data_IF_238116215920
#
_entry.id   IF_238116215920
#
_cell.length_a   1.000
_cell.length_b   1.000
_cell.length_c   1.000
_cell.angle_alpha   90.00
_cell.angle_beta   90.00
_cell.angle_gamma   90.00
#
_symmetry.space_group_name_H-M   'P 1'
#
loop_
_entity.id
_entity.type
_entity.pdbx_description
1 polymer ?
#
# COMPACT_ATOMS: atom_id res chain seq x y z
N UNK A 1 8.04 -21.36 -14.24
CA UNK A 1 9.38 -22.58 -13.83
C UNK A 1 9.37 -22.25 -12.05
N UNK A 2 10.15 -20.37 -12.12
CA UNK A 2 10.78 -20.09 -11.27
C UNK A 2 9.31 -20.25 -9.83
N UNK A 3 8.06 -19.48 -10.51
CA UNK A 3 7.36 -19.45 -9.22
C UNK A 3 6.99 -20.90 -8.81
N UNK A 4 7.52 -21.95 -9.15
CA UNK A 4 6.76 -23.21 -8.95
C UNK A 4 7.84 -24.01 -8.05
N UNK A 5 8.89 -23.11 -7.75
CA UNK A 5 10.04 -23.26 -7.20
C UNK A 5 10.92 -24.64 -7.47
N UNK A 6 11.33 -24.43 -8.91
CA UNK A 6 12.22 -25.26 -9.03
C UNK A 6 13.71 -24.85 -9.02
N UNK A 7 14.52 -26.05 -8.88
CA UNK A 7 15.67 -25.91 -8.46
C UNK A 7 16.56 -25.20 -9.92
N UNK A 8 18.07 -24.83 -9.36
CA UNK A 8 18.72 -23.99 -10.03
C UNK A 8 19.25 -24.56 -11.83
N UNK A 9 19.38 -25.62 -11.58
CA UNK A 9 19.77 -26.48 -13.11
C UNK A 9 18.01 -26.48 -14.30
N UNK A 10 17.10 -26.76 -13.23
CA UNK A 10 15.67 -26.81 -13.87
C UNK A 10 15.09 -25.73 -14.63
N UNK A 11 15.70 -24.26 -13.80
CA UNK A 11 15.33 -22.97 -14.49
C UNK A 11 16.28 -23.07 -15.24
N UNK A 12 17.63 -23.43 -15.82
CA UNK A 12 18.56 -23.08 -16.84
C UNK A 12 18.09 -23.89 -17.93
N UNK A 13 17.81 -25.83 -17.92
CA UNK A 13 16.96 -25.56 -19.14
C UNK A 13 16.00 -25.58 -19.22
N UNK A 14 15.45 -24.22 -18.48
CA UNK A 14 14.19 -23.82 -19.36
C UNK A 14 14.26 -22.46 -19.68
N UNK A 15 15.31 -21.96 -19.58
CA UNK A 15 15.64 -20.74 -20.36
C UNK A 15 15.57 -21.27 -21.86
N UNK A 16 15.09 -20.67 -23.00
CA UNK A 16 14.60 -20.78 -24.42
C UNK A 16 15.86 -19.84 -24.80
N UNK A 17 16.31 -20.82 -25.88
CA UNK A 17 17.45 -19.93 -26.49
C UNK A 17 16.79 -20.14 -28.14
N UNK A 18 15.92 -20.80 -28.67
CA UNK A 18 15.73 -20.82 -29.90
C UNK A 18 14.12 -20.21 -30.62
N UNK A 19 13.32 -20.57 -29.04
CA UNK A 19 11.97 -19.44 -29.04
C UNK A 19 12.49 -17.56 -29.36
N UNK A 20 12.98 -17.19 -28.47
CA UNK A 20 13.42 -15.59 -28.79
C UNK A 20 14.40 -15.50 -29.97
N UNK A 21 15.45 -16.57 -30.47
CA UNK A 21 15.95 -15.86 -31.65
C UNK A 21 15.39 -16.04 -32.48
N UNK A 22 14.22 -16.74 -33.37
CA UNK A 22 13.11 -16.78 -33.68
C UNK A 22 12.41 -15.86 -33.90
N UNK A 23 11.47 -15.19 -33.28
CA UNK A 23 10.57 -14.29 -32.68
C UNK A 23 11.44 -13.20 -32.93
N UNK A 24 12.76 -12.88 -32.86
CA UNK A 24 13.46 -11.80 -32.71
C UNK A 24 13.81 -11.58 -34.02
N UNK A 25 14.19 -12.66 -35.02
CA UNK A 25 14.41 -12.48 -36.43
C UNK A 25 13.02 -12.89 -37.57
N UNK A 26 12.03 -12.87 -36.98
CA UNK A 26 10.80 -12.51 -38.14
C UNK A 26 10.16 -11.18 -37.71
N UNK A 27 10.15 -11.03 -36.60
CA UNK A 27 9.70 -9.48 -35.89
C UNK A 27 10.80 -8.13 -36.30
N UNK A 28 12.27 -8.62 -36.52
CA UNK A 28 12.98 -7.69 -37.41
C UNK A 28 12.75 -7.58 -39.08
N UNK A 29 11.67 -9.02 -39.53
CA UNK A 29 11.95 -9.34 -40.94
C UNK A 29 10.01 -9.01 -41.26
N UNK A 30 9.77 -7.97 -40.31
CA UNK A 30 7.92 -7.38 -40.08
C UNK A 30 7.49 -6.81 -41.60
N UNK A 31 8.72 -6.52 -42.74
CA UNK A 31 7.93 -6.01 -43.54
C UNK A 31 7.52 -7.03 -44.49
N UNK A 32 8.13 -8.54 -44.33
CA UNK A 32 7.03 -9.79 -45.04
C UNK A 32 6.80 -10.63 -44.14
N UNK A 33 7.10 -10.56 -43.11
CA UNK A 33 6.87 -11.75 -41.47
C UNK A 33 5.74 -11.35 -40.61
N UNK A 34 4.65 -12.05 -40.43
CA UNK A 34 3.97 -11.27 -39.64
C UNK A 34 4.07 -12.58 -38.06
N UNK A 35 4.88 -11.87 -37.31
CA UNK A 35 4.90 -12.75 -35.91
C UNK A 35 4.34 -12.81 -34.98
N UNK A 36 3.39 -13.53 -34.28
CA UNK A 36 2.47 -13.86 -33.34
C UNK A 36 3.08 -14.52 -32.14
N UNK A 37 3.05 -13.80 -31.15
CA UNK A 37 3.71 -14.23 -29.29
C UNK A 37 2.89 -14.82 -28.35
N UNK A 38 1.29 -14.17 -29.00
CA UNK A 38 0.80 -14.07 -27.44
C UNK A 38 -0.38 -14.74 -28.10
N UNK A 39 -1.35 -15.67 -27.59
CA UNK A 39 -2.59 -16.71 -28.07
C UNK A 39 -3.87 -15.77 -28.25
N UNK A 40 -3.50 -14.47 -27.42
CA UNK A 40 -4.91 -13.48 -27.51
C UNK A 40 -5.06 -12.46 -29.05
N UNK A 41 -3.69 -12.90 -29.61
CA UNK A 41 -3.61 -11.90 -31.19
C UNK A 41 -4.57 -12.42 -32.09
N UNK A 42 -4.46 -14.41 -31.92
CA UNK A 42 -5.08 -15.00 -32.60
C UNK A 42 -6.48 -14.86 -33.72
N UNK A 43 -7.66 -14.12 -32.39
CA UNK A 43 -8.75 -13.62 -33.26
C UNK A 43 -8.40 -12.08 -34.28
N UNK A 44 -7.48 -10.94 -33.81
CA UNK A 44 -6.97 -10.09 -34.53
C UNK A 44 -6.48 -10.49 -35.84
N UNK A 45 -5.57 -11.84 -35.84
CA UNK A 45 -4.95 -12.24 -36.81
C UNK A 45 -5.81 -12.66 -37.78
N UNK A 46 -6.71 -13.59 -37.30
CA UNK A 46 -7.91 -14.45 -38.29
C UNK A 46 -8.62 -13.33 -38.80
N UNK A 47 -8.94 -11.91 -38.43
CA UNK A 47 -9.83 -10.70 -38.46
C UNK A 47 -9.35 -10.68 -39.65
N UNK A 48 -7.95 -10.01 -39.70
CA UNK A 48 -7.05 -9.07 -40.76
C UNK A 48 -6.63 -10.08 -42.27
N UNK A 49 -6.32 -11.19 -41.68
CA UNK A 49 -6.40 -12.37 -43.09
C UNK A 49 -7.72 -12.56 -43.51
N UNK A 50 -8.93 -12.47 -42.86
CA UNK A 50 -10.81 -12.70 -43.96
C UNK A 50 -10.49 -11.47 -44.36
N UNK A 51 -10.22 -10.25 -44.14
CA UNK A 51 -10.26 -8.79 -44.46
C UNK A 51 -9.27 -8.56 -45.86
N UNK A 52 -8.47 -9.18 -45.36
CA UNK A 52 -7.16 -9.36 -46.89
C UNK A 52 -6.95 -10.25 -47.62
N UNK A 53 -7.92 -10.51 -47.88
CA UNK A 53 -7.50 -12.13 -49.21
C UNK A 53 -6.36 -13.24 -48.63
N UNK A 54 -6.18 -13.66 -47.26
CA UNK A 54 -5.43 -14.24 -46.58
C UNK A 54 -4.48 -13.18 -46.24
N UNK A 55 -4.06 -12.07 -46.53
CA UNK A 55 -2.81 -11.30 -46.15
C UNK A 55 -2.78 -10.67 -45.25
N UNK A 56 -1.94 -9.95 -44.82
CA UNK A 56 -1.85 -9.21 -43.43
C UNK A 56 -1.49 -7.65 -44.53
N UNK A 57 -1.87 -6.73 -43.41
CA UNK A 57 -1.15 -5.52 -44.08
C UNK A 57 0.28 -4.74 -43.27
N UNK A 58 0.98 -4.11 -43.69
CA UNK A 58 1.81 -3.59 -43.10
C UNK A 58 1.94 -3.04 -41.97
N UNK A 59 0.87 -2.72 -41.33
CA UNK A 59 0.33 -2.11 -40.49
C UNK A 59 0.31 -2.88 -39.16
N UNK A 60 -0.42 -3.93 -39.51
CA UNK A 60 -0.04 -4.97 -38.67
C UNK A 60 0.60 -5.50 -38.46
N UNK A 61 1.29 -5.65 -39.39
CA UNK A 61 3.37 -6.75 -39.08
C UNK A 61 3.91 -5.50 -38.13
N UNK A 62 4.14 -4.09 -38.39
CA UNK A 62 4.43 -3.65 -37.35
C UNK A 62 4.08 -3.64 -36.08
N UNK A 63 3.36 -3.47 -35.92
CA UNK A 63 2.17 -3.89 -34.52
C UNK A 63 3.04 -5.04 -33.61
N UNK A 64 2.30 -6.30 -34.20
CA UNK A 64 2.94 -7.58 -34.04
C UNK A 64 4.27 -7.97 -33.88
N UNK A 65 5.22 -7.11 -34.39
CA UNK A 65 6.72 -7.16 -34.36
C UNK A 65 7.19 -5.99 -32.87
N UNK A 66 6.27 -4.86 -32.56
CA UNK A 66 6.53 -4.32 -31.51
C UNK A 66 5.81 -5.08 -30.55
N UNK A 67 4.83 -6.00 -30.25
CA UNK A 67 4.57 -7.00 -29.51
C UNK A 67 5.68 -8.05 -29.33
N UNK A 68 6.06 -8.34 -30.28
CA UNK A 68 6.77 -9.98 -30.70
C UNK A 68 8.44 -9.19 -29.35
N UNK A 69 9.12 -7.60 -29.61
CA UNK A 69 10.11 -7.41 -29.00
C UNK A 69 9.87 -7.07 -27.46
N UNK A 70 8.25 -6.14 -26.73
CA UNK A 70 8.35 -6.60 -25.49
C UNK A 70 8.09 -7.78 -24.88
N UNK A 71 7.57 -8.76 -25.65
CA UNK A 71 7.45 -9.94 -24.84
C UNK A 71 9.12 -10.14 -24.35
N UNK A 72 9.75 -10.43 -25.63
CA UNK A 72 10.77 -11.03 -25.26
C UNK A 72 12.28 -9.80 -24.41
N UNK A 73 11.48 -8.91 -24.24
CA UNK A 73 12.52 -7.64 -23.41
C UNK A 73 11.62 -8.37 -21.91
N UNK A 74 10.59 -8.33 -21.92
CA UNK A 74 9.64 -9.10 -20.58
C UNK A 74 10.35 -10.66 -20.18
N UNK A 75 10.86 -11.36 -21.16
CA UNK A 75 11.60 -12.32 -20.55
C UNK A 75 12.86 -12.61 -20.09
N UNK A 76 13.67 -11.47 -20.92
CA UNK A 76 15.40 -11.57 -20.82
C UNK A 76 15.22 -10.90 -19.15
N UNK A 77 14.15 -9.96 -19.27
CA UNK A 77 13.91 -9.07 -17.41
C UNK A 77 13.96 -9.95 -16.46
N UNK A 78 13.09 -11.06 -16.80
CA UNK A 78 12.50 -11.97 -15.73
C UNK A 78 13.96 -12.63 -15.46
N UNK A 79 14.48 -13.60 -16.64
CA UNK A 79 15.56 -14.48 -16.58
C UNK A 79 16.80 -13.27 -15.86
N UNK A 80 17.24 -12.14 -16.25
CA UNK A 80 18.52 -11.60 -15.29
C UNK A 80 17.97 -11.48 -14.33
N UNK A 81 16.52 -11.16 -13.66
CA UNK A 81 16.21 -10.60 -12.31
C UNK A 81 16.50 -12.18 -11.57
N UNK A 82 16.09 -13.81 -12.00
CA UNK A 82 16.18 -14.75 -11.56
C UNK A 82 17.62 -15.01 -11.39
N UNK A 83 18.28 -15.12 -12.45
CA UNK A 83 20.13 -15.00 -12.18
C UNK A 83 20.46 -14.47 -11.21
N UNK A 84 20.72 -13.01 -11.34
CA UNK A 84 21.02 -12.39 -10.02
C UNK A 84 21.07 -12.63 -9.14
N UNK A 85 19.39 -12.94 -8.19
CA UNK A 85 19.10 -13.56 -7.30
C UNK A 85 19.87 -14.91 -6.67
N UNK A 86 19.90 -15.62 -7.93
CA UNK A 86 20.46 -17.07 -7.71
C UNK A 86 21.73 -17.27 -7.61
N UNK A 87 22.58 -16.51 -7.65
CA UNK A 87 24.14 -16.35 -7.77
C UNK A 87 24.37 -15.28 -6.37
N UNK A 88 23.19 -14.53 -5.78
CA UNK A 88 23.44 -13.60 -4.43
C UNK A 88 24.06 -12.66 -5.20
N UNK A 89 23.98 -11.96 -6.62
CA UNK A 89 24.18 -10.05 -6.95
C UNK A 89 23.04 -9.45 -6.28
N UNK A 90 22.79 -8.72 -5.44
CA UNK A 90 22.26 -7.78 -4.90
C UNK A 90 22.07 -6.23 -5.61
N UNK A 91 23.16 -6.50 -6.70
CA UNK A 91 23.26 -5.09 -7.20
C UNK A 91 23.73 -5.30 -8.78
N UNK A 92 22.69 -5.97 -9.37
CA UNK A 92 23.46 -5.85 -11.02
C UNK A 92 23.79 -4.85 -11.92
N UNK A 93 24.48 -4.96 -12.39
CA UNK A 93 25.30 -3.60 -13.48
C UNK A 93 24.36 -3.04 -14.11
N UNK A 94 22.99 -3.53 -14.74
CA UNK A 94 21.61 -3.33 -15.17
C UNK A 94 20.55 -4.00 -14.67
N UNK A 95 19.81 -3.19 -14.55
CA UNK A 95 18.23 -3.56 -13.73
C UNK A 95 17.42 -3.38 -15.10
N UNK A 96 16.61 -3.87 -15.56
CA UNK A 96 15.12 -3.77 -16.25
C UNK A 96 13.96 -4.03 -15.39
N UNK A 97 13.33 -3.14 -15.84
CA UNK A 97 11.34 -3.46 -15.01
C UNK A 97 10.77 -3.65 -16.30
N UNK A 98 9.83 -5.10 -16.35
CA UNK A 98 9.00 -5.02 -17.36
C UNK A 98 7.48 -5.17 -16.52
N UNK A 99 6.57 -5.10 -16.92
CA UNK A 99 5.08 -5.28 -17.15
C UNK A 99 4.42 -5.43 -18.04
N UNK A 100 3.46 -6.25 -17.85
CA UNK A 100 1.92 -6.38 -18.78
C UNK A 100 0.83 -5.20 -18.51
N UNK A 101 0.44 -4.58 -19.53
CA UNK A 101 -0.97 -3.85 -19.54
C UNK A 101 -2.17 -4.46 -18.88
N UNK A 102 -2.30 -3.90 -17.94
CA UNK A 102 -3.74 -4.18 -17.19
C UNK A 102 -4.85 -3.24 -17.83
N UNK A 103 -4.57 -2.02 -17.97
CA UNK A 103 -5.86 -1.53 -18.78
C UNK A 103 -5.17 0.05 -18.84
N UNK A 104 -5.83 0.92 -19.88
CA UNK A 104 -5.40 1.79 -19.89
C UNK A 104 -6.15 2.83 -19.12
N UNK A 105 -5.61 4.40 -18.42
CA UNK A 105 -6.76 4.61 -17.48
C UNK A 105 -6.67 6.38 -18.24
N UNK A 106 -8.02 6.50 -17.91
CA UNK A 106 -8.48 8.39 -18.53
C UNK A 106 -7.94 9.08 -18.58
N UNK A 107 -6.82 8.93 -17.38
CA UNK A 107 -5.67 10.32 -16.98
C UNK A 107 -5.15 9.57 -15.72
N UNK A 108 -3.86 10.38 -15.84
CA UNK A 108 -2.72 10.17 -14.93
C UNK A 108 -3.26 11.09 -13.30
N UNK A 109 -2.66 11.36 -12.50
CA UNK A 109 -2.53 11.98 -11.63
C UNK A 109 -3.75 13.27 -11.65
N UNK A 110 -3.21 14.01 -13.03
CA UNK A 110 -3.75 15.28 -13.14
C UNK A 110 -4.55 15.28 -14.68
N UNK A 111 -6.07 15.55 -14.95
CA UNK A 111 -6.80 15.40 -16.53
C UNK A 111 -5.58 15.67 -17.11
N UNK A 112 -4.73 16.16 -17.31
CA UNK A 112 -3.92 16.41 -18.80
C UNK A 112 -2.67 15.46 -19.00
N UNK A 113 -2.65 14.59 -18.05
CA UNK A 113 -1.50 13.35 -18.05
C UNK A 113 -2.38 11.97 -18.84
N UNK A 114 -1.82 11.34 -19.47
CA UNK A 114 -2.07 10.17 -19.89
C UNK A 114 -1.09 9.45 -18.77
N UNK A 115 -2.12 8.27 -18.58
CA UNK A 115 -1.67 6.95 -17.95
C UNK A 115 -2.06 5.54 -18.45
N UNK A 116 -1.63 4.41 -17.75
CA UNK A 116 -1.50 3.25 -17.87
C UNK A 116 -1.46 2.30 -16.52
N UNK A 117 -2.04 1.47 -16.32
CA UNK A 117 -1.86 0.02 -15.39
C UNK A 117 -1.54 -0.87 -15.99
N UNK A 118 -0.12 -1.09 -15.40
CA UNK A 118 0.87 -2.55 -15.70
C UNK A 118 0.47 -3.65 -14.19
N UNK A 119 0.46 -4.67 -14.58
CA UNK A 119 1.02 -5.80 -13.58
C UNK A 119 2.38 -6.26 -13.84
N UNK A 120 2.50 -6.58 -12.83
CA UNK A 120 4.51 -7.08 -12.59
C UNK A 120 4.55 -8.36 -12.78
N UNK A 121 3.24 -9.29 -12.82
CA UNK A 121 3.38 -11.02 -12.71
C UNK A 121 3.66 -11.38 -11.60
N UNK A 122 3.55 -10.98 -10.54
CA UNK A 122 4.35 -11.26 -8.98
C UNK A 122 3.03 -12.02 -8.34
N UNK A 123 1.93 -11.68 -8.76
CA UNK A 123 0.07 -12.00 -8.46
C UNK A 123 -0.02 -12.07 -7.16
N UNK A 124 0.95 -10.66 -6.55
CA UNK A 124 0.44 -10.62 -5.20
C UNK A 124 -0.66 -9.88 -4.75
N UNK A 125 -1.22 -10.75 -3.67
CA UNK A 125 -2.78 -9.98 -3.82
C UNK A 125 -2.36 -8.16 -3.37
N UNK A 126 -3.43 -7.75 -3.98
CA UNK A 126 -3.67 -6.50 -4.25
C UNK A 126 -4.94 -5.60 -5.08
N UNK A 127 -4.46 -4.36 -5.23
CA UNK A 127 -5.35 -3.29 -6.38
C UNK A 127 -5.09 -4.21 -7.92
N UNK A 128 -3.48 -4.64 -8.09
CA UNK A 128 -3.06 -5.27 -8.82
C UNK A 128 -4.06 -6.64 -9.65
N UNK A 129 -4.14 -7.54 -9.11
CA UNK A 129 -5.28 -8.45 -8.86
C UNK A 129 -6.48 -8.41 -8.41
N UNK A 130 -6.68 -7.73 -7.92
CA UNK A 130 -8.22 -7.62 -7.44
C UNK A 130 -9.28 -7.86 -8.20
N UNK A 131 -10.65 -8.21 -8.72
CA UNK A 131 -11.75 -8.48 -9.19
C UNK A 131 -12.30 -7.12 -8.77
N UNK A 132 -12.99 -6.20 -9.95
CA UNK A 132 -13.91 -5.21 -9.87
C UNK A 132 -15.51 -6.00 -9.76
N UNK A 133 -16.26 -6.00 -8.51
CA UNK A 133 -17.34 -6.35 -8.84
C UNK A 133 -18.69 -5.27 -9.25
N UNK A 134 -18.62 -3.94 -9.40
CA UNK A 134 -19.26 -2.76 -9.57
C UNK A 134 -18.56 -1.56 -9.44
N UNK A 135 -19.18 -0.44 -10.36
CA UNK A 135 -18.77 0.48 -10.14
C UNK A 135 -18.05 1.37 -11.03
N UNK A 136 -17.76 2.47 -11.87
CA UNK A 136 -16.92 3.20 -12.80
C UNK A 136 -15.26 2.07 -12.66
N UNK A 137 -14.65 2.42 -13.78
CA UNK A 137 -13.90 2.25 -14.31
C UNK A 137 -12.60 2.74 -13.06
N UNK A 138 -11.50 2.23 -12.20
CA UNK A 138 -10.20 2.72 -11.41
C UNK A 138 -10.01 3.79 -11.98
N UNK A 139 -9.93 5.17 -11.77
CA UNK A 139 -8.33 5.98 -12.32
C UNK A 139 -6.92 5.82 -11.21
N UNK A 140 -6.25 6.67 -11.91
CA UNK A 140 -4.74 6.65 -11.57
C UNK A 140 -4.55 6.58 -9.74
N UNK A 141 -5.55 7.82 -9.04
CA UNK A 141 -5.80 7.96 -7.89
C UNK A 141 -6.29 6.72 -6.80
N UNK A 142 -7.30 6.44 -7.88
CA UNK A 142 -8.04 5.37 -7.32
C UNK A 142 -7.03 3.90 -6.98
N UNK A 143 -6.26 4.22 -8.06
CA UNK A 143 -5.08 2.52 -7.72
C UNK A 143 -4.37 2.83 -6.77
N UNK A 144 -3.34 3.68 -6.80
CA UNK A 144 -2.64 4.21 -5.57
C UNK A 144 -2.89 4.29 -4.33
N UNK A 145 -4.38 5.06 -3.86
CA UNK A 145 -4.67 5.10 -2.83
C UNK A 145 -5.63 4.05 -2.14
N UNK A 146 -5.75 2.99 -3.35
CA UNK A 146 -6.17 1.67 -2.80
C UNK A 146 -4.76 0.31 -2.46
N UNK A 147 -4.27 0.42 -2.87
CA UNK A 147 -2.82 -0.22 -2.75
C UNK A 147 -2.10 0.44 -1.70
N UNK A 148 -2.32 2.17 -1.10
CA UNK A 148 -1.75 2.31 -0.14
C UNK A 148 -2.77 2.08 1.19
N UNK A 149 -4.27 2.08 1.08
CA UNK A 149 -5.14 1.36 1.90
C UNK A 149 -4.95 -0.34 2.46
N UNK A 150 -4.77 -0.80 0.95
CA UNK A 150 -4.91 -2.36 1.10
C UNK A 150 -4.14 -3.08 1.82
N UNK A 151 -2.42 -2.22 1.62
CA UNK A 151 -1.07 -2.68 2.16
C UNK A 151 -1.13 -2.10 4.01
N UNK A 152 -1.60 -1.21 4.00
CA UNK A 152 -1.98 -0.65 5.52
C UNK A 152 -2.91 -1.70 6.38
N UNK A 153 -3.85 -2.08 5.60
CA UNK A 153 -4.96 -3.06 6.57
C UNK A 153 -4.16 -4.57 6.76
N UNK A 154 -3.84 -4.65 5.66
CA UNK A 154 -2.62 -6.19 5.52
C UNK A 154 -1.34 -5.97 6.85
N UNK A 155 -1.27 -5.21 7.41
CA UNK A 155 -0.38 -5.23 8.63
C UNK A 155 -1.19 -5.95 9.87
N UNK A 156 -2.46 -5.83 9.93
CA UNK A 156 -3.48 -6.97 10.81
C UNK A 156 -4.52 -7.54 9.81
N UNK A 157 -3.71 -8.75 10.38
CA UNK A 157 -3.79 -10.25 9.86
C UNK A 157 -5.57 -10.26 9.77
N UNK A 158 -5.95 -11.34 9.04
CA UNK A 158 -7.50 -11.09 8.81
C UNK A 158 -7.50 -12.35 10.28
N UNK A 159 -7.10 -13.08 10.90
CA UNK A 159 -7.49 -14.23 11.92
C UNK A 159 -6.70 -13.28 13.42
N UNK A 160 -6.33 -11.77 13.64
CA UNK A 160 -6.20 -11.24 14.67
C UNK A 160 -7.30 -10.35 14.95
N UNK A 161 -8.18 -10.07 14.15
CA UNK A 161 -9.77 -9.33 14.86
C UNK A 161 -9.72 -8.73 13.03
N UNK A 162 -11.38 -7.85 13.62
CA UNK A 162 -11.23 -7.18 12.61
C UNK A 162 -10.44 -5.97 12.62
N UNK A 163 -10.41 -5.11 10.91
CA UNK A 163 -9.94 -3.87 10.50
C UNK A 163 -9.76 -3.44 9.70
N UNK A 164 -10.20 -1.94 9.96
CA UNK A 164 -10.37 -1.02 8.44
C UNK A 164 -9.32 -0.03 8.49
N UNK A 165 -8.98 0.43 7.38
CA UNK A 165 -8.07 1.81 7.21
C UNK A 165 -8.57 2.37 6.23
N UNK A 166 -9.14 4.00 6.36
CA UNK A 166 -9.53 4.68 5.44
C UNK A 166 -8.94 5.99 5.19
N UNK A 167 -8.50 5.73 3.55
CA UNK A 167 -7.32 6.57 2.88
C UNK A 167 -7.88 7.48 1.90
N UNK A 168 -7.31 8.92 2.31
CA UNK A 168 -7.11 9.62 1.09
C UNK A 168 -5.95 10.04 0.70
N UNK A 169 -5.53 10.65 -0.45
CA UNK A 169 -4.34 10.77 -1.18
C UNK A 169 -3.10 9.91 -0.49
N UNK A 170 -3.11 8.64 -0.48
CA UNK A 170 -1.97 8.51 -0.07
C UNK A 170 -1.81 8.20 1.04
N UNK A 171 -2.59 8.84 2.37
CA UNK A 171 -2.29 9.28 3.79
C UNK A 171 -3.32 8.56 4.15
N UNK A 172 -3.45 7.41 5.20
CA UNK A 172 -4.93 7.65 6.73
C UNK A 172 -5.65 8.41 6.88
N UNK A 173 -6.71 8.68 7.15
CA UNK A 173 -7.41 9.53 7.81
C UNK A 173 -8.22 8.83 8.99
N UNK A 174 -8.05 7.84 9.22
CA UNK A 174 -8.56 6.94 10.00
C UNK A 174 -8.30 5.36 9.95
N UNK A 175 -7.43 4.44 10.87
CA UNK A 175 -7.54 2.88 10.94
C UNK A 175 -7.87 2.77 12.23
N UNK A 176 -8.41 1.42 12.42
CA UNK A 176 -9.15 1.07 13.61
C UNK A 176 -8.96 -0.90 13.63
N UNK A 177 -9.23 -1.18 14.77
CA UNK A 177 -9.43 -2.67 15.08
C UNK A 177 -10.93 -2.30 15.80
N UNK A 178 -11.33 -4.01 15.77
CA UNK A 178 -12.58 -3.83 16.34
C UNK A 178 -13.18 -5.07 17.00
N UNK A 179 -14.31 -5.26 17.47
CA UNK A 179 -14.96 -6.51 17.47
C UNK A 179 -15.81 -7.23 16.17
N UNK A 180 -16.08 -6.09 15.87
CA UNK A 180 -16.88 -6.76 14.17
C UNK A 180 -16.19 -5.59 13.14
N UNK A 181 -16.45 -6.07 11.88
CA UNK A 181 -15.84 -4.62 10.64
C UNK A 181 -17.25 -3.80 10.80
N UNK A 182 -17.83 -3.82 11.69
CA UNK A 182 -18.89 -2.02 11.45
C UNK A 182 -18.33 -1.22 12.62
N UNK A 183 -17.92 -2.50 13.29
CA UNK A 183 -17.35 -1.46 15.46
C UNK A 183 -15.49 -0.75 14.60
N UNK A 184 -14.57 -1.83 13.63
CA UNK A 184 -13.78 -0.76 12.93
C UNK A 184 -13.69 0.08 12.28
N UNK A 185 -15.37 0.25 11.46
CA UNK A 185 -15.29 0.56 10.40
C UNK A 185 -15.63 2.30 11.11
N UNK A 186 -16.28 2.79 12.00
CA UNK A 186 -16.74 3.32 12.45
C UNK A 186 -15.73 4.07 13.69
N UNK A 187 -14.95 3.22 14.34
CA UNK A 187 -14.03 3.82 14.77
C UNK A 187 -13.43 4.59 14.35
N UNK A 188 -12.85 4.03 12.49
CA UNK A 188 -11.63 4.27 12.24
C UNK A 188 -12.26 6.07 11.45
N UNK A 189 -13.60 5.56 11.02
CA UNK A 189 -14.04 7.32 10.57
C UNK A 189 -14.42 8.00 11.57
N UNK A 190 -14.36 7.87 12.93
CA UNK A 190 -14.48 8.91 13.95
C UNK A 190 -12.90 9.89 14.19
N UNK A 191 -11.98 9.20 13.70
CA UNK A 191 -10.70 10.24 13.94
C UNK A 191 -10.51 10.88 12.82
N UNK A 192 -11.39 11.28 11.28
CA UNK A 192 -11.47 12.47 10.89
C UNK A 192 -12.59 11.93 9.86
N UNK A 193 -13.86 12.42 10.34
CA UNK A 193 -14.78 11.94 9.34
C UNK A 193 -14.74 12.81 8.29
N UNK A 194 -14.27 14.08 8.10
CA UNK A 194 -14.30 15.09 7.25
C UNK A 194 -13.23 14.85 6.01
N UNK A 195 -12.28 13.93 6.67
CA UNK A 195 -11.35 14.17 5.55
C UNK A 195 -12.09 12.83 4.84
N UNK A 196 -12.28 11.81 5.41
CA UNK A 196 -13.10 10.54 5.43
C UNK A 196 -14.28 10.62 3.74
N UNK A 197 -14.58 11.48 3.98
CA UNK A 197 -15.27 11.62 2.50
C UNK A 197 -14.95 11.74 1.63
N UNK A 198 -15.39 11.12 0.39
CA UNK A 198 -14.83 10.74 -0.45
C UNK A 198 -13.13 9.56 -0.48
N UNK A 199 -13.38 9.02 0.04
CA UNK A 199 -11.78 8.28 0.84
C UNK A 199 -12.02 6.88 -0.05
N UNK A 200 -11.05 6.15 0.25
CA UNK A 200 -10.67 4.35 0.16
C UNK A 200 -11.31 3.67 1.69
N UNK A 201 -11.73 2.73 1.32
CA UNK A 201 -12.05 1.95 2.55
C UNK A 201 -11.31 0.69 2.38
N UNK A 202 -10.61 0.15 2.88
CA UNK A 202 -9.65 -1.18 3.09
C UNK A 202 -10.38 -1.67 3.92
N UNK A 203 -10.69 -3.58 4.08
CA UNK A 203 -10.86 -4.46 5.09
C UNK A 203 -10.07 -5.65 5.27
N UNK A 204 -9.33 -5.98 6.30
CA UNK A 204 -8.57 -7.31 6.02
C UNK A 204 -9.72 -8.62 6.59
N UNK A 205 -11.02 -8.23 6.43
CA UNK A 205 -11.95 -9.67 6.79
C UNK A 205 -12.95 -9.14 5.66
N UNK A 206 -13.95 -10.36 5.52
CA UNK A 206 -14.76 -10.69 4.26
C UNK A 206 -15.66 -9.48 4.49
N UNK A 207 -16.10 -9.02 3.55
CA UNK A 207 -17.54 -7.96 3.77
C UNK A 207 -18.78 -8.43 3.78
N UNK A 208 -18.87 -8.12 5.23
CA UNK A 208 -20.69 -8.36 5.48
C UNK A 208 -21.68 -7.12 4.97
N UNK A 209 -23.02 -7.54 5.04
CA UNK A 209 -24.04 -6.92 4.64
C UNK A 209 -23.98 -5.56 5.61
N UNK A 210 -23.73 -5.72 7.18
CA UNK A 210 -24.26 -4.69 7.91
C UNK A 210 -23.05 -3.61 7.70
N UNK A 211 -21.59 -3.71 7.87
CA UNK A 211 -20.76 -3.16 7.27
C UNK A 211 -20.46 -2.49 5.98
N UNK A 212 -21.35 -3.39 4.91
CA UNK A 212 -21.14 -2.83 3.70
C UNK A 212 -22.73 -1.50 4.03
N UNK A 213 -23.93 -1.60 4.48
CA UNK A 213 -24.52 -0.58 4.83
C UNK A 213 -24.40 0.69 5.53
N UNK A 214 -23.73 0.33 6.43
CA UNK A 214 -22.74 1.62 6.95
C UNK A 214 -21.56 2.62 6.13
N UNK A 215 -20.80 1.49 5.69
CA UNK A 215 -19.79 2.35 4.41
C UNK A 215 -21.12 3.17 3.15
N UNK A 216 -22.11 2.81 3.19
CA UNK A 216 -22.70 3.36 2.02
C UNK A 216 -23.69 3.91 2.17
N UNK A 217 -23.36 4.48 3.33
CA UNK A 217 -24.13 6.31 4.24
C UNK A 217 -23.42 6.93 3.98
N UNK A 218 -22.21 6.97 3.33
CA UNK A 218 -21.51 8.28 3.46
C UNK A 218 -20.49 8.23 1.99
N UNK A 219 -20.43 9.28 1.44
CA UNK A 219 -19.62 8.80 -0.15
C UNK A 219 -18.33 8.62 -0.09
N UNK A 220 -18.10 7.11 -0.87
CA UNK A 220 -16.57 6.57 -0.51
C UNK A 220 -16.12 5.95 -2.06
N UNK A 221 -14.98 6.43 -2.33
CA UNK A 221 -14.57 6.22 -3.61
C UNK A 221 -14.35 4.66 -4.32
N UNK A 222 -13.91 3.82 -3.44
CA UNK A 222 -13.47 2.52 -3.41
C UNK A 222 -13.51 2.23 -2.08
N UNK A 223 -13.97 0.43 -2.20
CA UNK A 223 -14.04 -0.15 -0.86
C UNK A 223 -13.30 -1.55 -1.51
N UNK A 224 -12.19 -1.89 -0.71
CA UNK A 224 -11.65 -3.32 -0.93
C UNK A 224 -11.52 -4.16 0.38
N UNK A 225 -11.50 -5.32 0.25
CA UNK A 225 -11.30 -6.55 1.14
C UNK A 225 -11.03 -7.99 0.79
N UNK A 226 -10.57 -9.06 1.15
CA UNK A 226 -10.31 -10.20 0.71
C UNK A 226 -11.50 -11.03 -0.22
N UNK A 227 -12.64 -10.43 0.24
CA UNK A 227 -13.96 -11.20 -0.22
C UNK A 227 -15.07 -10.26 0.52
N UNK A 228 -16.29 -10.34 -0.57
CA UNK A 228 -17.89 -9.99 -0.05
C UNK A 228 -18.94 -10.69 -0.22
N UNK A 229 -19.65 -10.75 1.19
CA UNK A 229 -21.34 -11.21 1.03
C UNK A 229 -22.30 -11.04 -0.21
N UNK A 230 -22.89 -11.90 -0.94
CA UNK A 230 -23.68 -11.56 -1.89
C UNK A 230 -24.44 -10.47 -1.37
N UNK A 231 -24.80 -10.03 -0.22
CA UNK A 231 -25.43 -8.87 0.47
C UNK A 231 -24.99 -7.56 0.68
N UNK A 232 -23.79 -7.60 0.79
CA UNK A 232 -23.14 -6.68 0.35
C UNK A 232 -22.57 -6.12 -0.84
N UNK A 233 -22.45 -7.01 -1.85
CA UNK A 233 -22.40 -6.77 -3.03
C UNK A 233 -23.93 -6.54 -3.94
N UNK A 234 -24.89 -6.71 -3.47
CA UNK A 234 -25.68 -5.94 -3.66
C UNK A 234 -26.14 -4.81 -3.46
N UNK A 235 -25.83 -4.40 -1.81
CA UNK A 235 -26.35 -3.60 -1.23
C UNK A 235 -25.05 -1.66 -2.31
N UNK A 236 -23.89 -2.57 -2.64
CA UNK A 236 -22.94 -1.73 -3.43
C UNK A 236 -23.44 -1.64 -4.92
N UNK A 237 -24.21 -2.80 -5.21
CA UNK A 237 -24.86 -2.85 -7.05
C UNK A 237 -25.84 -1.45 -6.86
N UNK A 238 -26.44 -0.99 -5.91
CA UNK A 238 -27.42 0.51 -5.67
C UNK A 238 -26.19 1.61 -5.88
N UNK A 239 -25.33 1.78 -5.96
CA UNK A 239 -24.63 2.77 -5.63
C UNK A 239 -23.87 3.06 -7.06
N UNK A 240 -24.33 3.13 -8.25
CA UNK A 240 -23.33 3.48 -9.62
C UNK A 240 -22.17 3.89 -9.51
N UNK A 241 -21.72 4.69 -8.59
CA UNK A 241 -20.14 5.36 -8.43
C UNK A 241 -19.19 4.43 -8.26
N UNK A 242 -20.03 4.34 -6.96
CA UNK A 242 -18.60 3.18 -6.03
C UNK A 242 -18.26 1.87 -6.12
N UNK A 243 -16.78 1.85 -6.33
CA UNK A 243 -16.54 0.96 -6.82
C UNK A 243 -15.99 -0.04 -5.22
N UNK A 244 -16.40 -1.69 -5.54
CA UNK A 244 -16.16 -2.74 -5.03
C UNK A 244 -15.36 -3.62 -5.17
N UNK A 245 -13.80 -3.58 -4.69
CA UNK A 245 -12.84 -4.79 -5.49
C UNK A 245 -12.64 -5.80 -4.24
N UNK A 246 -12.31 -7.18 -4.80
CA UNK A 246 -11.99 -8.62 -3.93
C UNK A 246 -10.77 -9.18 -4.11
N UNK A 247 -10.04 -9.35 -3.16
CA UNK A 247 -8.69 -9.55 -3.86
C UNK A 247 -8.61 -11.20 -3.48
N UNK A 248 -9.50 -11.79 -3.43
CA UNK A 248 -9.03 -13.26 -2.16
C UNK A 248 -8.62 -13.81 -1.14
N UNK A 249 -7.70 -12.73 -0.69
CA UNK A 249 -6.59 -12.75 0.11
C UNK A 249 -5.63 -11.43 0.58
N UNK A 250 -5.58 -11.77 1.87
CA UNK A 250 -4.75 -10.35 2.22
C UNK A 250 -3.43 -10.34 1.64
N UNK A 251 -2.60 -9.26 1.69
CA UNK A 251 -1.19 -9.35 0.98
C UNK A 251 -0.38 -9.63 2.48
N UNK A 252 0.69 -10.41 2.09
CA UNK A 252 1.92 -10.46 3.08
C UNK A 252 3.10 -9.47 3.63
N UNK A 253 2.90 -8.39 4.36
CA UNK A 253 3.47 -7.47 4.70
C UNK A 253 4.71 -7.57 5.18
N UNK A 254 4.86 -9.23 5.49
CA UNK A 254 6.52 -9.90 5.61
C UNK A 254 7.25 -10.14 4.00
N UNK A 255 6.62 -10.24 3.30
CA UNK A 255 6.72 -10.48 1.83
C UNK A 255 8.02 -9.53 1.35
N UNK A 256 9.25 -9.89 1.15
CA UNK A 256 10.36 -9.44 0.81
C UNK A 256 10.33 -9.15 -0.58
N UNK A 257 10.32 -7.61 -0.79
CA UNK A 257 10.15 -7.19 -2.42
C UNK A 257 11.01 -6.07 -2.89
N UNK A 258 11.12 -5.51 -3.81
CA UNK A 258 11.83 -3.88 -4.20
C UNK A 258 10.93 -3.10 -4.65
N UNK A 259 11.27 -2.06 -3.98
CA UNK A 259 10.63 -0.54 -4.99
C UNK A 259 11.32 -0.28 -5.93
N UNK A 260 10.66 -0.01 -6.63
CA UNK A 260 11.17 1.46 -7.70
C UNK A 260 10.68 2.38 -7.85
N UNK A 261 11.39 3.78 -7.54
CA UNK A 261 11.12 5.05 -7.92
C UNK A 261 11.96 5.89 -9.05
N UNK A 262 11.59 6.82 -9.78
CA UNK A 262 11.89 7.10 -10.65
C UNK A 262 12.34 8.54 -10.24
N UNK A 263 13.43 8.75 -10.49
CA UNK A 263 13.97 10.17 -10.25
C UNK A 263 14.81 10.82 -12.03
N UNK A 264 15.13 12.23 -11.95
CA UNK A 264 15.19 12.79 -13.43
C UNK A 264 16.56 12.07 -13.58
N UNK A 265 16.22 11.40 -15.12
CA UNK A 265 17.29 10.71 -15.61
C UNK A 265 17.85 8.95 -15.13
N UNK A 266 17.22 8.77 -13.97
CA UNK A 266 17.39 7.45 -13.37
C UNK A 266 16.29 6.93 -12.65
N UNK A 267 16.65 5.74 -12.12
CA UNK A 267 15.92 4.87 -10.72
C UNK A 267 16.58 4.64 -9.58
N UNK A 268 15.63 4.63 -8.19
CA UNK A 268 16.32 4.56 -6.93
C UNK A 268 15.21 3.00 -7.43
N UNK A 269 16.55 1.97 -6.57
CA UNK A 269 15.74 0.90 -6.09
C UNK A 269 16.17 0.20 -4.41
N UNK A 270 15.19 -0.16 -3.85
CA UNK A 270 15.47 -0.30 -2.67
C UNK A 270 14.36 -1.80 -2.20
N UNK A 271 14.83 -2.09 -0.79
CA UNK A 271 14.32 -3.28 -0.37
C UNK A 271 12.75 -2.42 0.17
N UNK A 272 11.74 -2.93 -0.13
CA UNK A 272 10.06 -2.92 0.28
C UNK A 272 10.51 -2.72 2.03
N UNK A 273 9.72 -1.85 2.57
CA UNK A 273 10.00 -1.78 4.17
C UNK A 273 8.69 -2.94 4.04
N UNK A 274 9.23 -3.78 4.36
CA UNK A 274 8.81 -4.88 5.82
C UNK A 274 9.24 -5.54 7.32
N UNK A 275 9.92 -4.69 7.87
CA UNK A 275 10.43 -4.26 9.32
C UNK A 275 8.81 -4.35 10.15
N UNK A 276 9.12 -5.31 11.23
CA UNK A 276 8.46 -5.98 12.07
C UNK A 276 8.99 -6.05 13.79
N UNK A 277 8.20 -4.86 14.02
CA UNK A 277 8.66 -5.53 15.80
C UNK A 277 7.57 -5.94 16.84
N UNK A 278 7.97 -6.97 18.16
CA UNK A 278 7.12 -7.14 18.86
C UNK A 278 7.06 -6.94 20.22
N UNK A 279 6.67 -7.16 21.06
CA UNK A 279 6.74 -6.15 22.79
C UNK A 279 7.97 -6.93 22.72
N UNK A 280 8.59 -7.79 22.77
CA UNK A 280 9.95 -8.50 23.06
C UNK A 280 10.93 -7.57 22.74
N UNK A 281 10.89 -6.76 21.23
CA UNK A 281 11.91 -5.50 20.93
C UNK A 281 12.05 -4.77 21.63
N UNK A 282 11.05 -4.63 22.08
CA UNK A 282 10.67 -2.67 22.92
C UNK A 282 11.65 -2.78 24.01
N UNK A 283 12.45 -1.69 23.90
CA UNK A 283 13.54 -1.19 25.30
C UNK A 283 12.79 -0.08 26.13
N UNK A 284 11.93 -0.22 26.98
CA UNK A 284 11.67 0.24 27.81
C UNK A 284 12.72 1.75 28.25
N UNK A 285 13.06 2.96 27.67
CA UNK A 285 14.27 3.90 28.30
C UNK A 285 13.20 4.93 29.98
N UNK A 286 12.26 5.08 29.96
CA UNK A 286 11.71 5.71 31.19
C UNK A 286 11.33 5.42 32.40
N UNK A 287 11.49 6.19 33.41
CA UNK A 287 11.30 5.71 34.68
C UNK A 287 9.85 4.76 34.68
N UNK A 288 9.04 4.97 33.79
CA UNK A 288 7.63 4.65 34.09
C UNK A 288 7.46 3.69 32.70
N UNK A 289 7.37 2.26 33.18
CA UNK A 289 7.51 1.37 32.31
C UNK A 289 5.77 1.36 31.64
N UNK A 290 5.40 0.94 30.36
CA UNK A 290 3.88 1.21 29.32
C UNK A 290 3.13 -0.19 30.03
N UNK A 291 1.75 -0.03 30.44
CA UNK A 291 1.25 -0.71 30.46
C UNK A 291 1.01 -1.87 29.68
N UNK A 292 0.01 -3.01 29.68
CA UNK A 292 -0.21 -3.62 28.47
C UNK A 292 -0.72 -3.34 27.40
N UNK A 293 -1.49 -2.88 27.91
CA UNK A 293 -2.66 -1.82 26.99
C UNK A 293 -2.25 -0.78 26.16
N UNK A 294 -1.33 0.06 26.67
CA UNK A 294 -0.31 0.52 25.75
C UNK A 294 0.43 0.05 25.06
N UNK A 295 1.13 -1.12 25.32
CA UNK A 295 1.61 -1.93 24.54
C UNK A 295 1.52 -2.13 23.36
N UNK A 296 0.15 -2.92 23.58
CA UNK A 296 -1.11 -3.16 22.08
C UNK A 296 -0.97 -1.94 21.62
N UNK A 297 -1.71 -0.41 21.98
CA UNK A 297 -1.78 0.56 21.63
C UNK A 297 -0.54 0.79 20.53
N UNK A 298 0.76 1.01 21.44
CA UNK A 298 2.07 1.20 20.96
C UNK A 298 2.54 0.90 19.27
N UNK A 299 2.37 -1.04 19.44
CA UNK A 299 2.39 -1.69 18.36
C UNK A 299 1.41 -1.47 17.18
N UNK A 300 0.20 -1.34 17.43
CA UNK A 300 -0.90 -0.65 16.67
C UNK A 300 -0.30 0.64 16.04
N UNK A 301 -0.29 1.40 17.12
CA UNK A 301 0.66 2.69 16.42
C UNK A 301 1.80 2.82 15.50
N UNK A 302 2.64 1.52 16.03
CA UNK A 302 4.01 1.83 15.07
C UNK A 302 3.68 1.37 13.57
N UNK A 303 2.95 -0.05 13.56
CA UNK A 303 2.09 -0.35 12.73
C UNK A 303 1.61 0.45 11.15
N UNK A 304 0.94 1.88 12.12
CA UNK A 304 0.39 2.32 11.42
C UNK A 304 0.91 3.65 10.71
N UNK A 305 2.52 4.06 11.58
CA UNK A 305 3.24 4.80 11.67
C UNK A 305 4.07 4.71 10.26
N UNK A 306 4.42 3.58 9.91
CA UNK A 306 4.80 3.41 8.88
C UNK A 306 4.36 3.47 7.20
N UNK A 307 2.97 3.36 7.48
CA UNK A 307 2.26 3.59 6.35
C UNK A 307 1.67 5.38 6.32
N UNK A 308 2.08 6.11 6.98
CA UNK A 308 2.13 7.85 7.00
C UNK A 308 3.46 7.89 6.68
N UNK A 309 3.31 9.41 5.50
CA UNK A 309 4.13 9.98 4.88
C UNK A 309 4.76 10.93 6.16
N UNK A 310 5.83 10.79 6.12
CA UNK A 310 7.31 11.38 6.51
C UNK A 310 7.03 12.91 6.61
N UNK A 311 7.08 13.59 7.56
CA UNK A 311 7.44 13.20 9.30
C UNK A 311 6.00 12.81 9.73
N UNK A 312 6.13 11.71 10.34
CA UNK A 312 4.84 11.44 10.79
C UNK A 312 4.58 10.91 12.60
N UNK A 313 3.27 11.39 12.87
CA UNK A 313 2.81 11.21 14.02
C UNK A 313 1.50 10.82 14.18
N UNK A 314 1.44 9.74 15.18
CA UNK A 314 0.15 8.99 14.86
C UNK A 314 -0.28 9.02 16.45
N UNK A 315 -1.35 9.31 16.62
CA UNK A 315 -2.12 9.07 18.49
C UNK A 315 -2.80 8.03 18.34
N UNK A 316 -2.85 6.59 18.94
CA UNK A 316 -3.87 5.91 19.13
C UNK A 316 -4.08 5.51 20.63
N UNK A 317 -5.76 4.95 20.34
CA UNK A 317 -6.36 5.01 21.84
C UNK A 317 -7.38 3.51 21.70
N UNK A 318 -7.18 2.54 22.36
CA UNK A 318 -8.34 1.71 22.14
C UNK A 318 -7.96 0.88 20.70
N UNK A 319 -6.95 0.62 20.51
CA UNK A 319 -6.40 0.47 18.81
C UNK A 319 -7.18 0.86 17.72
N UNK A 320 -7.64 2.15 18.13
CA UNK A 320 -7.90 2.97 17.38
C UNK A 320 -7.41 4.48 16.93
N UNK A 321 -6.91 4.56 15.55
CA UNK A 321 -6.29 6.44 16.01
C UNK A 321 -7.34 6.82 15.97
N UNK A 322 -7.04 8.42 16.40
CA UNK A 322 -7.27 9.78 17.37
C UNK A 322 -7.15 10.39 16.97
N UNK A 323 -6.04 10.89 16.19
CA UNK A 323 -5.18 11.82 15.58
C UNK A 323 -3.88 11.77 14.62
N UNK A 324 -3.89 11.84 13.21
CA UNK A 324 -3.07 11.94 12.28
C UNK A 324 -2.22 12.84 11.75
N UNK A 325 -0.62 12.87 12.03
CA UNK A 325 -0.06 14.32 11.51
C UNK A 325 1.09 13.46 10.45
N UNK A 326 0.78 13.73 9.09
CA UNK A 326 1.47 13.24 7.90
C UNK A 326 1.96 14.24 7.16
N UNK A 327 3.17 13.86 6.59
CA UNK A 327 3.70 15.07 5.79
C UNK A 327 4.52 15.98 6.27
N UNK A 328 4.79 16.29 7.48
CA UNK A 328 5.02 17.16 7.60
C UNK A 328 7.08 17.65 7.82
N UNK A 329 7.69 18.92 7.31
CA UNK A 329 8.94 19.26 7.82
C UNK A 329 9.56 19.62 8.85
N UNK A 330 8.44 19.47 9.73
CA UNK A 330 8.71 19.76 11.29
C UNK A 330 8.14 18.60 12.14
N UNK A 331 8.62 17.53 12.51
CA UNK A 331 7.99 16.75 13.74
C UNK A 331 6.86 17.06 14.52
N UNK A 332 6.71 18.29 15.33
CA UNK A 332 6.42 19.55 16.49
C UNK A 332 5.20 19.68 15.73
N UNK A 333 4.90 19.91 13.91
CA UNK A 333 3.83 20.60 13.07
C UNK A 333 2.79 18.96 13.09
N UNK A 334 3.69 18.39 12.93
CA UNK A 334 2.68 16.69 12.60
C UNK A 334 2.36 16.48 14.12
N UNK A 335 2.94 16.47 15.10
CA UNK A 335 2.08 16.31 16.45
C UNK A 335 0.90 17.87 17.17
N UNK A 336 1.28 19.08 16.54
CA UNK A 336 0.31 20.00 16.51
C UNK A 336 -0.93 19.40 15.59
N UNK A 337 -0.70 19.52 14.32
CA UNK A 337 -1.98 18.40 13.55
C UNK A 337 -2.74 17.63 13.65
N UNK A 338 -2.07 16.68 14.10
CA UNK A 338 -2.61 15.52 15.28
C UNK A 338 -3.45 15.93 16.10
N UNK A 339 -3.07 16.71 16.84
CA UNK A 339 -4.03 17.14 18.30
C UNK A 339 -5.11 17.74 17.63
N UNK A 340 -4.43 18.92 16.74
CA UNK A 340 -5.45 19.61 16.31
C UNK A 340 -6.96 19.05 16.25
N UNK A 341 -6.64 17.96 15.35
CA UNK A 341 -7.91 17.33 14.66
C UNK A 341 -8.56 16.66 15.29
N UNK A 342 -8.07 15.99 16.19
CA UNK A 342 -8.87 15.29 17.46
C UNK A 342 -9.55 16.03 18.53
N UNK A 343 -8.81 17.80 18.75
CA UNK A 343 -9.79 18.48 19.18
C UNK A 343 -10.99 18.69 18.57
N UNK A 344 -10.91 18.92 17.30
CA UNK A 344 -11.89 19.38 15.96
C UNK A 344 -13.31 18.30 15.88
N UNK A 345 -12.02 16.48 15.98
CA UNK A 345 -13.23 15.78 15.99
C UNK A 345 -14.09 15.64 17.13
N UNK A 346 -13.61 15.73 18.71
CA UNK A 346 -14.32 15.79 20.09
C UNK A 346 -15.13 16.17 19.74
N UNK A 347 -15.14 17.67 19.23
CA UNK A 347 -16.44 18.57 19.29
C UNK A 347 -17.70 18.32 18.06
N UNK A 348 -16.93 17.83 16.85
CA UNK A 348 -18.03 17.12 15.64
C UNK A 348 -18.68 15.53 16.68
N UNK A 349 -18.43 15.16 17.83
CA UNK A 349 -18.72 14.22 18.65
C UNK A 349 -19.51 14.44 19.79
N UNK A 350 -19.67 15.56 20.13
CA UNK A 350 -20.12 15.98 21.45
C UNK A 350 -19.11 15.85 22.60
N UNK A 351 -18.12 15.64 22.54
CA UNK A 351 -17.26 14.92 23.43
C UNK A 351 -16.63 16.21 24.26
N UNK A 352 -16.44 16.34 25.49
CA UNK A 352 -16.31 17.41 26.72
C UNK A 352 -14.36 17.04 26.26
N UNK A 353 -13.81 16.61 26.26
CA UNK A 353 -11.88 16.60 25.74
C UNK A 353 -11.92 15.75 24.60
N UNK A 354 -10.55 16.10 24.30
CA UNK A 354 -10.18 15.90 22.91
C UNK A 354 -9.86 14.71 22.78
N UNK A 355 -9.38 13.38 21.81
CA UNK A 355 -10.05 11.92 21.66
C UNK A 355 -8.29 11.13 22.10
N UNK A 356 -7.30 12.17 22.10
CA UNK A 356 -6.15 12.31 22.21
C UNK A 356 -6.07 11.76 23.93
N UNK A 357 -6.76 12.36 24.68
CA UNK A 357 -6.76 12.23 26.00
C UNK A 357 -6.60 10.25 26.99
N UNK A 358 -5.39 10.22 26.87
CA UNK A 358 -5.35 9.18 27.77
C UNK A 358 -4.56 8.55 26.37
N UNK A 359 -3.78 8.63 25.26
CA UNK A 359 -3.94 7.96 24.17
C UNK A 359 -1.79 7.59 24.22
N UNK A 360 -1.40 6.43 23.25
CA UNK A 360 -0.23 6.51 23.05
C UNK A 360 -0.11 7.31 21.53
N UNK A 361 1.66 7.67 21.38
CA UNK A 361 1.82 8.15 20.64
C UNK A 361 3.17 7.24 19.48
N UNK A 362 2.94 7.03 18.38
CA UNK A 362 3.94 6.48 17.55
C UNK A 362 4.84 7.88 16.31
N UNK A 363 6.10 7.49 16.49
CA UNK A 363 6.90 8.35 15.75
C UNK A 363 7.52 7.88 14.51
N UNK A 364 7.20 8.18 13.54
CA UNK A 364 8.48 7.17 12.13
C UNK A 364 9.71 7.58 12.62
N UNK A 365 10.20 8.51 12.91
CA UNK A 365 11.73 8.79 13.14
C UNK A 365 12.13 9.46 14.63
N UNK A 366 13.03 9.80 15.54
CA UNK A 366 13.50 9.95 16.40
C UNK A 366 12.83 11.75 17.04
N UNK A 367 12.25 11.65 17.83
CA UNK A 367 12.09 13.27 18.45
C UNK A 367 13.92 13.85 18.48
N UNK A 368 14.01 14.79 17.67
CA UNK A 368 15.38 15.73 17.41
C UNK A 368 15.56 16.40 18.60
N UNK A 369 14.47 17.26 19.21
CA UNK A 369 14.21 17.87 20.40
C UNK A 369 12.96 17.24 21.23
N UNK A 370 13.12 17.73 22.86
CA UNK A 370 11.90 17.45 23.60
C UNK A 370 10.60 17.98 23.11
N UNK A 371 10.51 19.25 22.74
CA UNK A 371 9.71 20.12 22.03
C UNK A 371 8.46 19.15 21.48
N UNK A 372 8.69 18.28 20.42
CA UNK A 372 7.54 17.71 20.06
C UNK A 372 7.28 16.60 20.79
N UNK A 373 7.61 15.50 21.81
CA UNK A 373 7.25 14.97 22.90
C UNK A 373 6.41 15.75 23.97
N UNK A 374 6.87 16.78 24.20
CA UNK A 374 6.23 18.04 24.87
C UNK A 374 4.69 18.11 24.39
N UNK A 375 4.47 18.44 23.34
CA UNK A 375 3.88 19.06 22.53
C UNK A 375 2.54 18.24 22.39
N UNK A 376 3.21 16.40 21.94
CA UNK A 376 2.23 15.18 22.46
C UNK A 376 1.63 15.12 23.71
N UNK A 377 2.26 15.83 24.65
CA UNK A 377 2.07 14.84 26.18
C UNK A 377 1.41 16.03 26.70
N UNK A 378 0.87 17.52 26.17
CA UNK A 378 0.34 18.67 26.21
C UNK A 378 -1.08 18.13 25.45
N UNK A 379 -1.11 17.68 24.44
CA UNK A 379 -1.96 16.35 23.84
C UNK A 379 -3.02 15.63 24.31
N UNK A 380 -2.31 15.22 25.87
CA UNK A 380 -2.86 13.89 26.63
C UNK A 380 -2.32 12.65 26.04
N UNK A 381 -1.26 12.44 25.48
CA UNK A 381 -0.47 11.51 25.45
C UNK A 381 -0.06 10.97 26.64
N UNK A 382 -0.11 9.46 27.10
CA UNK A 382 0.79 9.13 28.11
C UNK A 382 2.18 8.54 27.88
N UNK A 383 1.92 7.67 26.36
CA UNK A 383 3.05 6.50 26.26
C UNK A 383 3.52 7.05 24.75
N UNK A 384 5.01 6.52 24.55
CA UNK A 384 5.08 7.08 23.47
C UNK A 384 6.34 6.03 22.83
N UNK A 385 6.17 5.71 21.84
CA UNK A 385 6.95 4.62 20.94
C UNK A 385 7.75 5.64 19.32
N UNK A 386 9.13 5.25 19.63
CA UNK A 386 10.06 5.46 18.42
C UNK A 386 11.32 5.27 18.59
N UNK A 387 12.03 5.20 17.16
CA UNK A 387 13.48 3.93 17.23
C UNK A 387 14.47 4.53 17.82
N UNK A 388 14.52 5.74 18.74
CA UNK A 388 15.76 6.39 19.46
C UNK A 388 16.78 6.44 18.61
N UNK A 389 18.20 7.06 18.97
CA UNK A 389 19.52 7.04 17.68
C UNK A 389 19.78 8.84 17.77
N UNK A 390 19.27 9.28 18.39
CA UNK A 390 19.57 10.46 18.33
C UNK A 390 20.59 10.85 19.63
N UNK A 391 21.48 11.99 18.98
CA UNK A 391 22.51 12.37 19.89
C UNK A 391 21.97 13.03 21.23
N UNK A 392 20.69 13.21 21.32
CA UNK A 392 20.06 14.14 22.47
C UNK A 392 18.81 13.25 22.88
N UNK A 393 18.66 11.98 22.75
CA UNK A 393 17.92 11.26 23.67
C UNK A 393 17.59 11.30 25.21
N UNK A 394 19.17 11.35 25.82
CA UNK A 394 19.00 11.57 26.91
C UNK A 394 18.25 13.15 27.82
N UNK A 395 18.37 13.95 26.65
CA UNK A 395 17.41 15.14 27.18
C UNK A 395 15.63 14.68 26.70
N UNK A 396 15.68 13.97 26.09
CA UNK A 396 14.03 13.78 25.20
C UNK A 396 13.57 12.80 26.66
N UNK A 397 14.51 11.72 26.71
CA UNK A 397 13.84 10.79 27.86
C UNK A 397 13.82 11.56 29.53
N UNK A 398 14.58 12.54 29.85
CA UNK A 398 14.36 13.41 30.96
C UNK A 398 13.15 13.80 30.70
N UNK A 399 12.55 14.79 30.18
CA UNK A 399 11.50 15.50 29.51
C UNK A 399 10.47 14.53 29.47
N UNK A 400 10.46 13.21 29.12
CA UNK A 400 9.14 12.38 29.05
C UNK A 400 9.34 11.63 30.94
N UNK A 401 10.15 11.29 31.19
CA UNK A 401 10.37 11.18 32.83
C UNK A 401 9.43 12.42 33.73
N UNK A 402 10.44 13.42 33.69
CA UNK A 402 9.36 14.94 34.15
C UNK A 402 8.00 14.76 33.82
N UNK A 403 7.42 14.64 32.91
CA UNK A 403 6.02 14.59 32.23
C UNK A 403 5.44 13.55 32.62
N UNK A 404 6.29 12.22 33.41
CA UNK A 404 5.19 11.30 34.07
C UNK A 404 4.91 10.32 32.52
N UNK A 405 5.57 10.40 31.00
CA UNK A 405 5.37 9.48 29.94
C UNK A 405 5.84 8.12 30.42
N UNK A 406 5.66 7.11 29.55
CA UNK A 406 6.02 5.59 29.14
C UNK A 406 6.87 5.94 27.96
N UNK A 407 7.77 5.52 27.67
CA UNK A 407 8.92 5.84 25.96
C UNK A 407 9.28 4.30 25.93
N UNK A 408 9.23 3.91 25.15
CA UNK A 408 10.43 2.78 24.40
C UNK A 408 10.65 3.20 22.94
N UNK A 409 11.90 2.65 22.73
CA UNK A 409 12.72 2.59 21.85
C UNK A 409 12.61 1.09 20.94
N UNK A 410 12.55 1.16 19.66
CA UNK A 410 12.22 -0.10 18.63
C UNK A 410 13.75 0.15 18.24
N UNK A 411 14.54 0.87 17.82
CA UNK A 411 15.49 1.12 16.70
C UNK A 411 15.93 0.95 15.32
N UNK A 412 14.26 0.74 15.17
CA UNK A 412 14.04 0.72 13.65
C UNK A 412 12.91 2.28 13.17
N UNK A 413 13.36 2.45 12.24
CA UNK A 413 13.15 3.74 11.51
C UNK A 413 12.12 3.37 10.19
N UNK A 414 11.09 4.10 10.11
CA UNK A 414 9.66 3.54 9.04
C UNK A 414 9.75 5.11 8.00
N UNK A 415 10.94 5.54 7.18
CA UNK A 415 10.47 7.14 6.91
C UNK A 415 9.74 6.43 5.38
N UNK A 416 8.95 7.64 5.32
CA UNK A 416 8.28 7.27 4.01
C UNK A 416 7.95 8.67 3.07
N UNK A 417 7.94 8.72 1.71
CA UNK A 417 8.32 9.63 1.05
C UNK A 417 6.89 9.92 -0.31
#
# INVERSE_FOLDING_TARGET
TVAKGADYDTCIENIDIGGPAMIRAAAKNHGFVTTVVDVEDYEELLAELAAHEGQTTYAFRQKMAQRAYARTGAYDAAVSTWIASAIGEETPRRRTVAGTLAQSLRYGENPHQSAAFYVDGTDRPGVATAIQHQGKELSYNNINDTDAAFELVSEFGSDTGAACAIIKHANPCGVARGGSLVDAYRAAYDCDRTSAFGGIVALNQTLDGETAEEICKIFTEVVIAPDATQEAIDLFAAKKNLRLLTTGSMADPREVAKTVRQVSGGLLVQDKDNGHITAADLKVVTKRAPTEAEIADMLFAWNVAKHVKSNAIVYVKDQSTVGIGAGQMSRVDSCRIAARKSIDMAGALGLDVPLTQGSVVASDAFFPFADGLLTAAEAGAQAIIQPGGSMRDDEVIAAADEAGLAMVFTGMRHFRH
#
